data_IF_264789212239
#
_entry.id   IF_264789212239
#
_cell.length_a   1.000
_cell.length_b   1.000
_cell.length_c   1.000
_cell.angle_alpha   90.00
_cell.angle_beta   90.00
_cell.angle_gamma   90.00
#
_symmetry.space_group_name_H-M   'P 1'
#
loop_
_entity.id
_entity.type
_entity.pdbx_description
1 polymer ?
#
# COMPACT_ATOMS: atom_id res chain seq x y z
N UNK A 1 6.85 -12.00 16.07
CA UNK A 1 7.44 -11.58 14.78
C UNK A 1 8.57 -10.89 14.25
N UNK A 2 9.65 -11.06 13.51
CA UNK A 2 10.34 -10.67 13.05
C UNK A 2 10.40 -8.99 12.21
N UNK A 3 10.22 -7.72 12.97
CA UNK A 3 9.72 -6.46 12.51
C UNK A 3 9.60 -6.21 11.06
N UNK A 4 11.04 -6.96 10.66
CA UNK A 4 11.39 -6.43 9.04
C UNK A 4 10.26 -7.71 8.43
N UNK A 5 10.24 -8.65 8.91
CA UNK A 5 9.41 -9.68 8.33
C UNK A 5 7.48 -9.06 7.98
N UNK A 6 7.56 -8.47 9.05
CA UNK A 6 6.02 -7.59 9.30
C UNK A 6 5.99 -6.51 8.71
N UNK A 7 6.99 -5.85 8.23
CA UNK A 7 6.90 -4.51 7.42
C UNK A 7 6.91 -5.66 6.25
N UNK A 8 7.49 -6.09 5.70
CA UNK A 8 7.67 -6.63 4.11
C UNK A 8 5.88 -7.22 3.64
N UNK A 9 5.67 -8.51 4.98
CA UNK A 9 4.29 -8.43 4.78
C UNK A 9 3.49 -7.83 3.92
N UNK A 10 3.40 -6.66 5.40
CA UNK A 10 2.25 -5.38 4.83
C UNK A 10 2.78 -5.10 3.26
N UNK A 11 3.70 -4.33 3.12
CA UNK A 11 3.97 -3.70 1.77
C UNK A 11 3.65 -5.14 0.03
N UNK A 12 3.76 -6.64 0.34
CA UNK A 12 3.18 -7.34 -0.37
C UNK A 12 1.58 -7.33 0.10
N UNK A 13 1.06 -7.00 1.21
CA UNK A 13 -0.20 -7.39 1.12
C UNK A 13 -0.68 -6.11 0.03
N UNK A 14 -0.28 -5.19 0.59
CA UNK A 14 -0.58 -3.56 -0.20
C UNK A 14 -0.45 -3.28 -1.64
N UNK A 15 0.65 -4.35 -2.19
CA UNK A 15 0.99 -4.16 -3.44
C UNK A 15 0.28 -5.70 -4.06
N UNK A 16 -0.19 -6.49 -3.33
CA UNK A 16 -1.42 -7.20 -3.65
C UNK A 16 -2.44 -7.15 -4.26
N UNK A 17 -3.16 -6.44 -3.04
CA UNK A 17 -4.39 -5.73 -3.26
C UNK A 17 -4.97 -4.59 -4.14
N UNK A 18 -3.38 -3.56 -3.71
CA UNK A 18 -4.36 -2.35 -4.98
C UNK A 18 -3.87 -2.85 -6.58
N UNK A 19 -2.77 -3.27 -6.52
CA UNK A 19 -2.13 -3.88 -7.78
C UNK A 19 -3.50 -4.62 -8.55
N UNK A 20 -3.33 -5.92 -7.94
CA UNK A 20 -4.56 -7.01 -8.02
C UNK A 20 -6.06 -5.82 -8.67
N UNK A 21 -6.24 -5.07 -7.28
CA UNK A 21 -7.42 -4.34 -7.97
C UNK A 21 -7.19 -3.76 -9.50
N UNK A 22 -5.92 -2.52 -9.65
CA UNK A 22 -6.25 -1.80 -10.06
C UNK A 22 -5.93 -2.79 -11.63
N UNK A 23 -5.70 -3.61 -11.68
CA UNK A 23 -5.18 -4.81 -12.48
C UNK A 23 -6.66 -5.66 -13.04
N UNK A 24 -7.40 -5.71 -12.50
CA UNK A 24 -9.00 -5.77 -12.53
C UNK A 24 -9.84 -5.08 -13.19
N UNK A 25 -9.41 -3.53 -12.96
CA UNK A 25 -10.57 -2.60 -13.56
C UNK A 25 -9.72 -1.82 -14.85
N UNK A 26 -8.42 -1.90 -14.85
CA UNK A 26 -7.21 -1.82 -16.11
C UNK A 26 -8.08 -2.90 -17.38
N UNK A 27 -8.16 -3.92 -17.12
CA UNK A 27 -8.65 -5.07 -17.50
C UNK A 27 -9.80 -5.41 -18.24
N UNK A 28 -10.53 -4.84 -17.34
CA UNK A 28 -12.26 -4.55 -17.71
C UNK A 28 -12.43 -3.40 -18.53
N UNK A 29 -12.16 -2.12 -18.15
CA UNK A 29 -12.03 -0.66 -19.18
C UNK A 29 -11.91 -0.89 -21.10
N UNK A 30 -11.51 -2.11 -21.39
CA UNK A 30 -11.59 -2.25 -22.86
C UNK A 30 -10.53 -0.75 -23.33
N UNK A 31 -9.56 -0.35 -22.69
CA UNK A 31 -8.36 0.18 -23.30
C UNK A 31 -7.32 -0.51 -24.36
N UNK A 32 -7.49 0.06 -24.93
CA UNK A 32 -6.31 -0.03 -26.38
C UNK A 32 -4.77 0.01 -25.79
N UNK A 33 -4.01 -0.92 -26.10
CA UNK A 33 -2.64 -1.10 -25.58
C UNK A 33 -1.47 0.04 -25.64
N UNK A 34 -1.98 1.50 -26.75
CA UNK A 34 -1.35 2.85 -26.83
C UNK A 34 -1.95 3.33 -25.42
N UNK A 35 -2.77 3.02 -24.58
CA UNK A 35 -3.08 3.77 -23.95
C UNK A 35 -3.36 3.53 -22.30
N UNK A 36 -2.62 2.40 -22.28
CA UNK A 36 -3.06 1.46 -21.02
C UNK A 36 -2.10 2.60 -19.88
N UNK A 37 -0.98 2.62 -20.30
CA UNK A 37 0.07 3.92 -19.41
C UNK A 37 -0.46 4.84 -19.00
N UNK A 38 -1.94 5.24 -19.37
CA UNK A 38 -2.95 6.07 -18.87
C UNK A 38 -3.26 5.79 -17.14
N UNK A 39 -3.34 4.41 -17.61
CA UNK A 39 -3.74 3.41 -16.80
C UNK A 39 -2.92 2.95 -15.46
N UNK A 40 -1.96 2.57 -15.73
CA UNK A 40 -1.01 2.11 -15.23
C UNK A 40 -0.03 2.82 -14.75
N UNK A 41 0.28 3.96 -15.00
CA UNK A 41 1.30 5.17 -14.17
C UNK A 41 0.47 5.69 -13.08
N UNK A 42 -1.06 6.02 -13.13
CA UNK A 42 -1.52 6.21 -11.72
C UNK A 42 -1.93 5.14 -10.58
N UNK A 43 -1.15 3.92 -11.53
CA UNK A 43 -1.64 2.92 -10.29
C UNK A 43 -0.15 2.82 -9.41
N UNK A 44 0.49 3.12 -10.28
CA UNK A 44 1.82 3.13 -9.52
C UNK A 44 2.47 3.75 -9.01
N UNK A 45 1.92 5.17 -8.83
CA UNK A 45 1.25 6.23 -8.13
C UNK A 45 0.79 5.95 -6.63
N UNK A 46 -0.32 5.48 -7.31
CA UNK A 46 -1.12 5.19 -5.64
C UNK A 46 -0.40 3.78 -5.33
N UNK A 47 -0.43 3.45 -5.61
CA UNK A 47 0.55 1.95 -4.74
C UNK A 47 1.17 2.30 -3.60
N UNK A 48 2.26 3.38 -4.29
CA UNK A 48 3.45 3.97 -3.55
C UNK A 48 3.23 4.79 -2.54
N UNK A 49 1.94 5.61 -2.79
CA UNK A 49 1.42 6.57 -1.68
C UNK A 49 0.37 5.90 -1.12
N UNK A 50 0.29 4.49 -1.03
CA UNK A 50 -0.70 4.00 -0.32
C UNK A 50 -0.18 3.05 0.58
N UNK A 51 0.98 2.75 0.28
CA UNK A 51 2.05 2.11 0.67
C UNK A 51 2.99 2.87 2.14
N UNK A 52 3.24 4.01 1.52
CA UNK A 52 4.03 4.80 2.32
C UNK A 52 2.81 5.31 3.17
N UNK A 53 1.61 5.59 3.33
CA UNK A 53 0.67 5.91 4.04
C UNK A 53 0.55 5.18 5.63
N UNK A 54 0.56 3.79 4.64
CA UNK A 54 0.25 2.88 5.63
C UNK A 54 1.37 2.47 6.41
N UNK A 55 2.71 2.37 6.41
CA UNK A 55 3.77 2.49 6.99
C UNK A 55 3.63 3.84 8.14
N UNK A 56 3.09 4.78 8.06
CA UNK A 56 3.43 6.16 8.65
C UNK A 56 2.06 5.54 9.43
N UNK A 57 0.60 5.52 8.76
CA UNK A 57 0.00 5.00 10.22
C UNK A 57 0.16 4.16 11.32
N UNK A 58 0.94 3.22 10.80
CA UNK A 58 1.81 2.31 12.03
C UNK A 58 2.86 2.66 12.77
N UNK A 59 3.24 3.45 11.95
CA UNK A 59 4.21 3.94 12.81
C UNK A 59 4.01 5.44 13.89
N UNK A 60 2.39 5.68 13.67
CA UNK A 60 2.03 6.76 14.54
C UNK A 60 1.36 5.89 15.54
N UNK A 61 0.74 5.16 15.57
CA UNK A 61 0.18 4.18 16.15
C UNK A 61 0.55 3.21 17.59
N UNK A 62 2.37 2.94 16.79
CA UNK A 62 3.02 2.48 17.67
C UNK A 62 3.64 3.32 18.64
N UNK A 63 3.90 4.48 18.20
CA UNK A 63 4.16 5.83 19.46
C UNK A 63 3.36 6.04 20.29
N UNK A 64 1.94 6.18 19.99
CA UNK A 64 0.79 6.56 20.64
C UNK A 64 0.78 5.35 22.07
N UNK A 65 1.47 3.89 21.98
CA UNK A 65 1.10 2.94 22.40
C UNK A 65 2.10 3.07 23.62
N UNK A 66 3.59 3.40 23.12
CA UNK A 66 4.69 3.43 24.01
C UNK A 66 4.66 4.48 24.89
N UNK A 67 4.04 5.82 24.68
CA UNK A 67 4.06 6.60 25.51
C UNK A 67 2.58 6.28 26.65
N UNK A 68 1.72 5.82 26.32
CA UNK A 68 0.68 5.48 27.61
C UNK A 68 1.30 4.46 28.42
N UNK A 69 2.28 3.67 28.32
CA UNK A 69 3.24 3.08 29.09
C UNK A 69 3.78 3.06 29.92
N UNK A 70 4.27 4.46 29.47
CA UNK A 70 5.38 5.03 30.22
C UNK A 70 4.60 6.00 31.19
N UNK A 71 3.56 6.06 30.75
CA UNK A 71 2.55 7.24 32.39
C UNK A 71 1.79 6.21 33.46
N UNK A 72 1.84 4.70 33.47
CA UNK A 72 1.79 4.04 34.41
C UNK A 72 2.58 3.40 35.29
#
# INVERSE_FOLDING_TARGET
MNPNLAGALRRAGIYFVVGYAGLTIINNSGMGPDNLWMAYVPLFITVYFFARWADAKIAAFSLGKDNNKSAD
#
